data_IF_775981771124
#
_entry.id   IF_775981771124
#
_cell.length_a   1.000
_cell.length_b   1.000
_cell.length_c   1.000
_cell.angle_alpha   90.00
_cell.angle_beta   90.00
_cell.angle_gamma   90.00
#
_symmetry.space_group_name_H-M   'P 1'
#
loop_
_entity.id
_entity.type
_entity.pdbx_description
1 polymer ?
#
# COMPACT_ATOMS: atom_id res chain seq x y z
N UNK A 1 -17.59 -6.27 13.98
CA UNK A 1 -17.40 -7.96 13.64
C UNK A 1 -16.33 -7.56 12.92
N UNK A 2 -14.93 -7.71 13.51
CA UNK A 2 -13.72 -7.38 13.05
C UNK A 2 -13.10 -9.03 13.15
N UNK A 3 -13.57 -9.91 11.60
CA UNK A 3 -12.86 -11.15 11.83
C UNK A 3 -13.26 -12.15 10.39
N UNK A 4 -12.03 -12.21 9.39
CA UNK A 4 -12.06 -13.26 8.48
C UNK A 4 -12.15 -12.31 6.85
N UNK A 5 -11.67 -11.23 6.76
CA UNK A 5 -11.33 -10.74 5.19
C UNK A 5 -9.90 -11.11 5.55
N UNK A 6 -10.07 -12.12 4.20
CA UNK A 6 -8.58 -12.40 3.65
C UNK A 6 -8.30 -11.32 2.15
N UNK A 7 -7.71 -10.07 2.90
CA UNK A 7 -7.54 -9.37 1.23
C UNK A 7 -6.75 -9.98 0.70
N UNK A 8 -7.00 -9.89 -0.57
CA UNK A 8 -5.78 -10.63 -1.22
C UNK A 8 -5.37 -9.41 -2.21
N UNK A 9 -4.26 -9.14 -1.99
CA UNK A 9 -3.37 -8.27 -2.42
C UNK A 9 -2.54 -8.59 -3.75
N UNK A 10 -2.97 -7.52 -4.65
CA UNK A 10 -1.93 -8.39 -5.95
C UNK A 10 -1.57 -6.97 -6.88
N UNK A 11 0.08 -7.21 -6.74
CA UNK A 11 0.86 -6.12 -7.52
C UNK A 11 1.39 -6.46 -8.38
N UNK A 12 1.15 -5.75 -9.58
CA UNK A 12 1.56 -5.49 -10.82
C UNK A 12 2.51 -4.75 -10.95
N UNK A 13 3.91 -5.08 -11.97
CA UNK A 13 4.33 -3.97 -12.44
C UNK A 13 4.47 -4.26 -13.83
N UNK A 14 4.40 -3.04 -15.15
CA UNK A 14 3.97 -2.60 -15.98
C UNK A 14 5.38 -3.32 -16.15
N UNK A 15 4.87 -3.28 -18.07
CA UNK A 15 6.41 -4.07 -18.70
C UNK A 15 7.54 -3.00 -18.94
N UNK A 16 7.38 -1.75 -18.64
CA UNK A 16 8.58 -0.95 -18.50
C UNK A 16 9.06 -0.76 -17.29
N UNK A 17 9.06 -1.48 -16.33
CA UNK A 17 9.17 -1.49 -14.97
C UNK A 17 9.23 -0.51 -13.78
N UNK A 18 7.88 0.83 -14.60
CA UNK A 18 8.05 2.20 -14.02
C UNK A 18 7.11 2.15 -13.07
N UNK A 19 5.87 1.53 -14.18
CA UNK A 19 4.35 1.69 -13.25
C UNK A 19 4.41 0.38 -12.63
N UNK A 20 3.67 0.74 -11.10
CA UNK A 20 2.99 -0.12 -10.19
C UNK A 20 1.63 0.00 -10.42
N UNK A 21 0.75 -0.97 -10.19
CA UNK A 21 -0.21 -1.52 -9.62
C UNK A 21 -0.68 -2.26 -8.37
N UNK A 22 -0.94 -1.76 -7.43
CA UNK A 22 -1.36 -2.39 -6.18
C UNK A 22 -3.03 -2.63 -6.29
N UNK A 23 -3.72 -3.82 -6.55
CA UNK A 23 -4.65 -3.97 -6.34
C UNK A 23 -5.32 -5.28 -4.95
N UNK A 24 -5.75 -4.18 -4.47
CA UNK A 24 -5.79 -4.86 -3.12
C UNK A 24 -7.53 -5.37 -3.02
N UNK A 25 -7.88 -6.53 -3.29
CA UNK A 25 -9.53 -6.93 -2.99
C UNK A 25 -9.82 -7.31 -1.70
N UNK A 26 -10.87 -6.92 -1.36
CA UNK A 26 -11.54 -7.31 0.26
C UNK A 26 -12.84 -7.65 -0.30
N UNK A 27 -13.64 -8.19 0.49
CA UNK A 27 -14.96 -9.04 0.69
C UNK A 27 -15.90 -7.80 0.46
N UNK A 28 -15.61 -6.54 0.90
CA UNK A 28 -16.07 -5.31 1.33
C UNK A 28 -15.68 -4.20 -0.20
N UNK A 29 -14.59 -3.88 -0.24
CA UNK A 29 -14.24 -2.92 -1.09
C UNK A 29 -13.10 -3.33 -2.19
N UNK A 30 -13.01 -3.67 -3.40
CA UNK A 30 -11.71 -3.15 -4.62
C UNK A 30 -11.03 -1.96 -4.06
N UNK A 31 -10.13 -1.99 -4.23
CA UNK A 31 -9.39 -0.68 -4.26
C UNK A 31 -8.12 -0.96 -5.33
N UNK A 32 -7.82 -0.18 -6.29
CA UNK A 32 -6.42 -0.21 -7.17
C UNK A 32 -5.82 0.86 -7.46
N UNK A 33 -4.49 0.96 -6.71
CA UNK A 33 -3.68 2.31 -7.06
C UNK A 33 -2.40 2.10 -7.99
N UNK A 34 -2.50 2.74 -9.25
CA UNK A 34 -1.38 3.20 -9.85
C UNK A 34 -0.24 3.96 -9.64
N UNK A 35 1.01 3.55 -8.69
CA UNK A 35 2.11 4.46 -8.35
C UNK A 35 3.22 3.98 -9.37
N UNK A 36 4.63 5.23 -9.29
CA UNK A 36 5.55 4.80 -9.37
C UNK A 36 6.32 5.00 -8.05
N UNK A 37 7.37 3.79 -8.52
CA UNK A 37 8.22 3.80 -7.11
C UNK A 37 9.19 4.96 -7.14
N UNK A 38 9.52 5.22 -5.85
CA UNK A 38 10.27 6.62 -5.23
C UNK A 38 9.30 8.22 -5.53
N UNK A 39 8.24 8.01 -6.31
CA UNK A 39 7.03 8.84 -6.31
C UNK A 39 5.86 9.52 -5.71
N UNK A 40 6.16 10.61 -5.48
CA UNK A 40 4.92 11.02 -4.45
C UNK A 40 3.49 11.17 -5.04
N UNK A 41 2.56 10.66 -4.83
CA UNK A 41 1.34 10.86 -5.38
C UNK A 41 -0.18 11.13 -4.58
N UNK A 42 -0.71 11.70 -4.74
CA UNK A 42 -2.28 11.91 -3.87
C UNK A 42 -3.16 10.63 -3.99
N UNK A 43 -3.53 10.26 -3.04
CA UNK A 43 -4.00 8.94 -2.60
C UNK A 43 -5.51 9.69 -1.82
N UNK A 44 -6.62 8.70 -2.33
CA UNK A 44 -7.85 9.30 -1.61
C UNK A 44 -7.66 7.88 -0.44
N UNK A 45 -7.79 8.18 0.62
CA UNK A 45 -7.70 7.09 1.57
C UNK A 45 -9.03 6.70 1.80
N UNK A 46 -9.68 5.49 1.83
CA UNK A 46 -11.26 4.93 2.38
C UNK A 46 -12.01 5.37 2.82
N UNK A 47 -11.40 6.23 3.90
CA UNK A 47 -12.01 7.76 4.97
C UNK A 47 -12.18 8.85 3.72
N UNK A 48 -12.37 9.14 2.74
CA UNK A 48 -11.95 10.48 1.62
C UNK A 48 -11.17 11.51 1.98
N UNK A 49 -9.88 11.12 3.01
CA UNK A 49 -9.20 12.34 2.96
C UNK A 49 -7.98 11.96 1.81
N UNK A 50 -7.75 13.31 1.54
CA UNK A 50 -6.57 13.09 0.68
C UNK A 50 -4.98 13.58 1.29
N UNK A 51 -4.42 12.26 1.24
CA UNK A 51 -2.93 12.27 1.74
C UNK A 51 -2.30 12.00 0.42
N UNK A 52 -0.60 12.15 0.78
CA UNK A 52 0.35 12.07 -0.28
C UNK A 52 1.13 11.25 0.26
N UNK A 53 0.94 9.99 -0.51
CA UNK A 53 1.59 8.56 -0.56
C UNK A 53 2.96 8.43 -1.19
N UNK A 54 3.54 7.84 -0.79
CA UNK A 54 5.01 7.30 -1.61
C UNK A 54 5.56 5.87 -1.44
N UNK A 55 5.45 5.37 -2.53
CA UNK A 55 5.72 3.94 -2.33
C UNK A 55 7.20 4.00 -2.68
N UNK A 56 8.33 2.88 -2.02
CA UNK A 56 9.29 2.50 -2.38
C UNK A 56 9.80 1.00 -1.95
N UNK A 57 10.47 0.22 -3.12
CA UNK A 57 10.63 -1.29 -2.86
C UNK A 57 12.40 -1.30 -2.39
N UNK A 58 12.73 -1.78 -1.52
CA UNK A 58 14.11 -1.77 -1.23
C UNK A 58 14.05 -3.52 -1.27
N UNK A 59 14.77 -4.10 -2.09
CA UNK A 59 14.88 -5.73 -1.95
C UNK A 59 13.35 -6.48 -2.25
N UNK A 60 13.08 -6.67 -0.76
CA UNK A 60 12.04 -7.83 -0.52
C UNK A 60 11.01 -6.88 -0.03
N UNK A 61 11.19 -5.82 1.02
CA UNK A 61 11.10 -4.88 2.00
C UNK A 61 10.13 -3.77 1.10
N UNK A 62 8.49 -3.56 1.08
CA UNK A 62 8.10 -2.45 0.21
C UNK A 62 7.41 -2.07 1.17
N UNK A 63 7.95 -0.08 1.19
CA UNK A 63 7.61 0.95 2.29
C UNK A 63 6.23 1.65 1.70
N UNK A 64 5.44 2.06 2.24
CA UNK A 64 4.44 2.61 1.55
C UNK A 64 4.05 3.98 2.53
N UNK A 65 4.99 4.96 2.61
CA UNK A 65 4.62 5.98 3.07
C UNK A 65 3.40 6.98 3.01
N UNK A 66 2.34 7.42 4.06
CA UNK A 66 0.90 8.15 3.64
C UNK A 66 1.54 9.02 4.39
N UNK A 67 2.11 10.31 3.78
CA UNK A 67 1.60 11.44 4.17
C UNK A 67 0.53 12.48 4.76
N UNK A 68 -0.17 12.09 5.88
CA UNK A 68 -1.46 12.82 6.12
C UNK A 68 -1.58 13.40 7.60
N UNK A 69 -2.58 13.90 7.93
CA UNK A 69 -2.55 13.69 9.69
C UNK A 69 -3.63 12.82 9.96
N UNK A 70 -3.32 11.77 10.81
CA UNK A 70 -1.98 11.82 11.02
C UNK A 70 -0.78 11.07 10.41
N UNK A 71 0.57 10.73 9.96
CA UNK A 71 1.30 10.61 9.43
C UNK A 71 0.98 8.63 9.24
N UNK A 72 0.95 8.04 8.09
CA UNK A 72 1.08 6.56 8.32
C UNK A 72 1.36 5.50 7.85
N UNK A 73 2.92 5.05 8.08
CA UNK A 73 3.19 4.11 7.22
C UNK A 73 3.46 2.66 7.20
N UNK A 74 3.43 2.04 5.73
CA UNK A 74 2.93 0.63 5.89
C UNK A 74 4.18 0.01 5.22
N UNK A 75 4.65 -1.07 5.82
CA UNK A 75 5.25 -1.83 5.82
C UNK A 75 5.36 -3.31 5.22
N UNK A 76 5.45 -3.74 3.97
CA UNK A 76 5.23 -4.73 3.53
C UNK A 76 6.63 -5.47 3.10
N UNK A 77 6.80 -6.56 3.52
CA UNK A 77 7.98 -7.53 3.72
C UNK A 77 7.61 -8.88 3.14
N UNK A 78 8.22 -9.14 1.79
CA UNK A 78 7.76 -10.52 1.03
C UNK A 78 8.55 -11.30 0.85
N UNK A 79 8.63 -12.36 1.41
CA UNK A 79 9.52 -14.00 1.66
C UNK A 79 8.78 -14.63 1.35
N UNK A 80 9.62 -15.64 1.06
CA UNK A 80 9.25 -16.58 -0.12
C UNK A 80 7.61 -17.76 0.08
N UNK A 81 7.09 -17.21 1.09
CA UNK A 81 5.89 -18.16 1.52
C UNK A 81 5.05 -16.85 2.12
N UNK A 82 5.66 -16.07 2.38
CA UNK A 82 4.12 -15.12 3.00
C UNK A 82 4.87 -13.84 2.90
N UNK A 83 3.75 -12.96 3.05
CA UNK A 83 4.30 -11.33 3.09
C UNK A 83 3.85 -10.86 4.36
N UNK A 84 4.33 -10.20 4.99
CA UNK A 84 4.26 -9.88 6.45
C UNK A 84 4.12 -7.81 6.35
N UNK A 85 3.17 -7.70 6.47
CA UNK A 85 2.85 -6.17 6.50
C UNK A 85 2.03 -5.51 8.24
N UNK A 86 3.36 -4.67 8.24
CA UNK A 86 3.18 -3.76 9.61
C UNK A 86 2.79 -2.59 8.82
N UNK A 87 2.07 -2.00 9.88
CA UNK A 87 0.95 -0.29 9.47
C UNK A 87 1.60 0.22 10.96
N UNK A 88 2.04 0.99 10.79
CA UNK A 88 2.70 2.56 12.28
C UNK A 88 2.13 3.63 11.91
N UNK A 89 1.20 3.78 12.42
CA UNK A 89 0.68 5.18 12.63
C UNK A 89 1.34 5.77 13.72
N UNK A 90 1.78 6.65 13.02
CA UNK A 90 2.55 8.10 13.80
C UNK A 90 1.40 8.61 14.33
N UNK A 91 1.07 8.32 15.17
CA UNK A 91 -0.06 8.60 16.65
C UNK A 91 0.78 9.71 17.58
N UNK A 92 1.08 11.21 17.61
CA UNK A 92 1.06 11.56 18.89
C UNK A 92 1.14 10.81 20.35
#
# INVERSE_FOLDING_TARGET
MGNLAKPTTEITVSEDGQGWNIKTITTFKTTEIDFKLGQEFDEVTADGRNVKSTVTLNGNTMTHVQKGDPESVITREFSAKRMTMVCIGLDD
#
